data_IF_570468178442
#
_entry.id   IF_570468178442
#
_cell.length_a   1.000
_cell.length_b   1.000
_cell.length_c   1.000
_cell.angle_alpha   90.00
_cell.angle_beta   90.00
_cell.angle_gamma   90.00
#
_symmetry.space_group_name_H-M   'P 1'
#
loop_
_entity.id
_entity.type
_entity.pdbx_description
1 polymer ?
#
# COMPACT_ATOMS: atom_id res chain seq x y z
N UNK A 1 8.33 -26.63 -7.84
CA UNK A 1 8.40 -25.18 -8.42
C UNK A 1 8.13 -24.17 -9.51
N UNK A 2 6.84 -23.48 -9.38
CA UNK A 2 5.73 -22.77 -10.48
C UNK A 2 6.96 -22.42 -11.66
N UNK A 3 6.41 -22.50 -12.92
CA UNK A 3 7.51 -22.39 -14.02
C UNK A 3 5.91 -21.71 -15.17
N UNK A 4 6.71 -20.10 -15.80
CA UNK A 4 5.99 -19.56 -16.86
C UNK A 4 6.42 -20.01 -18.18
N UNK A 5 5.71 -20.65 -18.93
CA UNK A 5 6.09 -20.78 -20.45
C UNK A 5 5.79 -19.42 -21.10
N UNK A 6 7.08 -19.32 -21.65
CA UNK A 6 7.27 -17.80 -22.27
C UNK A 6 7.62 -17.77 -23.88
N UNK A 7 6.84 -17.22 -24.81
CA UNK A 7 6.96 -16.64 -26.12
C UNK A 7 8.41 -15.76 -25.39
N UNK A 8 9.35 -16.14 -26.30
CA UNK A 8 10.81 -15.39 -26.46
C UNK A 8 10.55 -14.18 -27.22
N UNK A 9 9.94 -14.18 -28.53
CA UNK A 9 9.78 -12.80 -29.23
C UNK A 9 9.20 -11.88 -28.72
N UNK A 10 7.71 -12.23 -27.72
CA UNK A 10 6.99 -11.09 -27.17
C UNK A 10 7.15 -10.75 -26.22
N UNK A 11 7.81 -11.90 -25.23
CA UNK A 11 7.70 -11.95 -23.68
C UNK A 11 6.61 -12.34 -22.96
N UNK A 12 5.36 -12.71 -24.03
CA UNK A 12 4.01 -13.00 -23.57
C UNK A 12 4.50 -14.58 -22.90
N UNK A 13 3.98 -14.08 -21.24
CA UNK A 13 3.31 -15.82 -21.03
C UNK A 13 2.20 -16.52 -21.63
N UNK A 14 2.43 -17.78 -22.39
CA UNK A 14 1.65 -18.81 -22.41
C UNK A 14 0.79 -19.72 -21.89
N UNK A 15 1.89 -20.12 -20.67
CA UNK A 15 1.00 -21.21 -20.00
C UNK A 15 2.01 -21.13 -18.52
N UNK A 16 1.06 -21.26 -17.37
CA UNK A 16 2.28 -21.46 -16.33
C UNK A 16 1.65 -23.06 -15.68
N UNK A 17 2.59 -23.45 -15.11
CA UNK A 17 2.49 -25.27 -14.79
C UNK A 17 3.53 -25.32 -13.43
N UNK A 18 3.21 -26.23 -12.57
CA UNK A 18 4.41 -26.25 -11.50
C UNK A 18 5.07 -28.05 -12.13
N UNK A 19 6.61 -28.13 -12.16
CA UNK A 19 7.32 -28.99 -12.00
C UNK A 19 8.55 -29.05 -11.15
N UNK A 20 8.78 -30.48 -10.66
CA UNK A 20 9.94 -30.63 -9.79
C UNK A 20 11.35 -30.43 -10.92
N UNK A 21 11.80 -30.49 -11.88
CA UNK A 21 13.13 -29.96 -12.70
C UNK A 21 12.23 -29.94 -13.92
N UNK A 22 12.49 -28.54 -14.61
CA UNK A 22 12.51 -28.84 -15.99
C UNK A 22 13.77 -28.50 -17.30
N UNK A 23 13.64 -29.39 -18.31
CA UNK A 23 14.83 -29.07 -18.60
C UNK A 23 15.01 -28.22 -19.93
N UNK A 24 15.85 -27.20 -19.81
CA UNK A 24 15.67 -25.82 -20.53
C UNK A 24 16.36 -25.95 -22.31
N UNK A 25 15.47 -26.87 -23.28
CA UNK A 25 15.91 -27.18 -24.56
C UNK A 25 16.39 -25.91 -25.55
N UNK A 26 17.86 -25.73 -25.98
CA UNK A 26 17.89 -24.91 -26.95
C UNK A 26 17.20 -24.41 -28.49
N UNK A 27 17.03 -23.15 -28.68
CA UNK A 27 16.82 -22.96 -30.37
C UNK A 27 15.37 -23.04 -29.93
N UNK A 28 14.37 -23.34 -28.95
CA UNK A 28 13.16 -23.29 -29.22
C UNK A 28 12.46 -21.65 -28.83
N UNK A 29 11.40 -21.48 -29.89
CA UNK A 29 11.09 -20.53 -29.66
C UNK A 29 9.80 -20.21 -27.79
N UNK A 30 9.93 -20.92 -27.51
CA UNK A 30 9.25 -20.45 -26.32
C UNK A 30 10.06 -21.64 -25.19
N UNK A 31 10.33 -20.91 -23.98
CA UNK A 31 10.99 -21.52 -22.72
C UNK A 31 10.41 -21.24 -21.66
N UNK A 32 10.94 -21.68 -20.87
CA UNK A 32 10.00 -22.27 -19.41
C UNK A 32 11.21 -21.65 -18.52
N UNK A 33 10.54 -20.42 -17.50
CA UNK A 33 11.62 -19.95 -17.22
C UNK A 33 10.71 -20.29 -15.43
N UNK A 34 11.27 -19.95 -14.19
CA UNK A 34 11.11 -20.58 -12.67
C UNK A 34 10.27 -18.97 -12.49
N UNK A 35 9.02 -18.78 -11.92
CA UNK A 35 8.23 -17.46 -11.68
C UNK A 35 8.62 -17.56 -9.60
N UNK A 36 9.54 -16.51 -9.23
CA UNK A 36 9.26 -16.24 -8.37
C UNK A 36 8.54 -15.29 -7.52
N UNK A 37 7.86 -15.29 -6.52
CA UNK A 37 6.87 -14.66 -6.16
C UNK A 37 7.83 -13.58 -5.20
N UNK A 38 8.28 -12.43 -4.56
CA UNK A 38 8.59 -11.67 -3.90
C UNK A 38 7.05 -11.51 -2.54
N UNK A 39 7.36 -11.65 -1.40
CA UNK A 39 6.91 -10.65 -0.38
C UNK A 39 6.25 -9.52 -0.58
N UNK A 40 5.04 -8.74 -0.21
CA UNK A 40 4.36 -7.93 -0.03
C UNK A 40 5.74 -6.92 0.87
N UNK A 41 6.35 -5.74 0.19
CA UNK A 41 7.43 -4.95 1.31
C UNK A 41 6.40 -4.64 2.87
N UNK A 42 6.79 -3.85 3.39
CA UNK A 42 6.60 -3.44 4.77
C UNK A 42 6.42 -1.81 4.10
N UNK A 43 5.45 -0.72 3.95
CA UNK A 43 5.65 0.56 4.01
C UNK A 43 5.03 1.22 4.69
N UNK A 44 5.04 2.37 4.57
CA UNK A 44 4.07 3.17 5.21
C UNK A 44 3.03 3.63 4.90
N UNK A 45 1.88 3.29 4.94
CA UNK A 45 0.89 3.36 3.98
C UNK A 45 0.23 4.87 4.29
N UNK A 46 0.75 5.86 5.32
CA UNK A 46 -0.05 7.03 4.95
C UNK A 46 0.75 8.18 4.29
N UNK A 47 1.81 7.32 3.61
CA UNK A 47 2.67 8.33 2.61
C UNK A 47 2.85 7.17 1.48
N UNK A 48 2.99 6.53 1.14
CA UNK A 48 3.33 4.98 0.33
C UNK A 48 2.31 4.42 -0.12
N UNK A 49 2.70 3.52 -1.01
CA UNK A 49 1.82 2.56 -1.61
C UNK A 49 2.58 1.55 -2.47
N UNK A 50 2.57 0.35 -2.09
CA UNK A 50 3.01 -0.92 -2.85
C UNK A 50 2.78 -1.11 -4.07
N UNK A 51 3.04 -0.98 -5.19
CA UNK A 51 2.68 -1.03 -6.81
C UNK A 51 3.23 -2.56 -7.10
N UNK A 52 2.65 -3.42 -7.37
CA UNK A 52 3.05 -4.79 -8.38
C UNK A 52 3.69 -4.33 -9.65
N UNK A 53 5.41 -5.02 -9.53
CA UNK A 53 6.00 -5.09 -10.69
C UNK A 53 6.51 -6.59 -10.96
N UNK A 54 6.67 -6.87 -12.35
CA UNK A 54 6.92 -7.79 -13.05
C UNK A 54 8.18 -7.48 -13.94
N UNK A 55 9.38 -8.07 -13.39
CA UNK A 55 10.57 -8.05 -13.85
C UNK A 55 10.75 -9.55 -14.74
N UNK A 56 11.12 -9.62 -15.61
CA UNK A 56 11.14 -10.31 -16.68
C UNK A 56 12.92 -9.94 -17.51
N UNK A 57 13.58 -10.83 -18.04
CA UNK A 57 15.09 -10.62 -18.64
C UNK A 57 14.58 -10.71 -20.33
N UNK A 58 15.46 -10.20 -21.25
CA UNK A 58 15.11 -10.62 -22.43
C UNK A 58 15.46 -11.88 -22.90
N UNK A 59 14.64 -12.48 -23.23
CA UNK A 59 14.56 -13.50 -23.94
C UNK A 59 14.87 -13.85 -25.22
N UNK A 60 14.60 -12.76 -26.22
CA UNK A 60 14.06 -12.35 -27.40
C UNK A 60 15.39 -13.21 -28.73
N UNK A 61 16.75 -12.93 -28.06
CA UNK A 61 18.03 -13.83 -28.38
C UNK A 61 17.72 -14.63 -28.69
N UNK A 62 17.95 -16.06 -29.68
CA UNK A 62 17.39 -17.20 -29.93
C UNK A 62 18.82 -17.84 -30.26
N UNK A 63 19.82 -16.76 -30.31
CA UNK A 63 21.13 -17.53 -30.77
C UNK A 63 21.50 -17.96 -28.97
N UNK A 64 21.11 -17.69 -28.30
CA UNK A 64 21.79 -17.71 -26.83
C UNK A 64 21.20 -18.55 -25.90
N UNK A 65 21.57 -19.33 -25.17
CA UNK A 65 20.93 -20.29 -24.23
C UNK A 65 20.32 -19.33 -22.84
N UNK A 66 19.25 -19.69 -23.08
CA UNK A 66 18.23 -19.27 -21.28
C UNK A 66 19.27 -20.07 -20.69
N UNK A 67 19.94 -19.21 -19.77
CA UNK A 67 20.61 -19.68 -18.35
C UNK A 67 19.30 -20.83 -17.13
N UNK A 68 19.20 -21.27 -16.71
CA UNK A 68 18.63 -22.24 -15.75
C UNK A 68 18.06 -21.09 -14.70
N UNK A 69 18.73 -20.14 -14.07
CA UNK A 69 18.77 -19.76 -12.96
C UNK A 69 18.11 -18.58 -13.47
N UNK A 70 17.59 -18.13 -14.79
CA UNK A 70 17.05 -16.95 -15.25
C UNK A 70 15.18 -17.07 -14.34
N UNK A 71 14.42 -16.07 -13.86
CA UNK A 71 13.37 -16.15 -12.92
C UNK A 71 12.46 -15.07 -13.57
N UNK A 72 11.62 -15.52 -13.96
CA UNK A 72 10.28 -14.39 -13.75
C UNK A 72 10.00 -13.49 -12.43
N UNK A 73 10.73 -12.87 -12.11
CA UNK A 73 10.10 -12.25 -10.79
C UNK A 73 8.69 -11.25 -10.60
N UNK A 74 7.62 -11.51 -9.79
CA UNK A 74 6.58 -10.81 -9.20
C UNK A 74 6.80 -10.05 -8.11
N UNK A 75 6.79 -8.90 -7.89
CA UNK A 75 7.41 -7.83 -7.58
C UNK A 75 6.78 -7.24 -6.55
N UNK A 76 7.32 -5.97 -5.89
CA UNK A 76 6.78 -4.50 -5.40
C UNK A 76 7.79 -3.95 -5.29
N UNK A 77 7.15 -2.61 -6.26
CA UNK A 77 8.14 -1.37 -5.81
C UNK A 77 7.36 -0.24 -4.94
N UNK A 78 7.72 -0.09 -3.97
CA UNK A 78 7.03 1.17 -2.89
C UNK A 78 7.67 2.45 -3.49
N UNK A 79 6.24 3.00 -3.96
CA UNK A 79 6.02 4.19 -4.25
C UNK A 79 5.58 5.36 -3.31
N UNK A 80 5.88 7.03 -3.45
CA UNK A 80 5.15 7.85 -2.32
C UNK A 80 3.37 7.89 -3.21
N UNK A 81 2.69 7.87 -2.54
CA UNK A 81 1.76 8.24 -2.89
C UNK A 81 1.61 9.91 -3.75
N UNK A 82 0.41 9.99 -4.62
CA UNK A 82 -0.14 11.04 -5.98
C UNK A 82 -0.46 12.74 -4.45
N UNK A 83 -0.46 13.63 -4.73
CA UNK A 83 -0.79 14.60 -4.17
C UNK A 83 -2.34 14.02 -3.89
N UNK A 84 -3.54 14.03 -4.90
CA UNK A 84 -4.36 13.44 -4.80
C UNK A 84 -4.78 12.32 -4.05
N UNK A 85 -3.82 11.57 -3.76
CA UNK A 85 -4.35 10.20 -2.70
C UNK A 85 -3.71 10.69 -1.47
N UNK A 86 -2.86 11.47 -0.95
CA UNK A 86 -2.46 12.25 0.15
C UNK A 86 -3.67 12.72 0.63
N UNK A 87 -4.30 13.55 -0.47
CA UNK A 87 -5.53 14.52 0.00
C UNK A 87 -6.51 13.75 0.56
N UNK A 88 -6.76 12.38 -0.12
CA UNK A 88 -7.87 11.25 0.01
C UNK A 88 -7.52 10.77 1.25
N UNK A 89 -6.68 10.00 1.82
CA UNK A 89 -5.85 10.00 3.21
C UNK A 89 -6.22 10.95 3.91
N UNK A 90 -5.76 12.75 3.92
CA UNK A 90 -6.12 13.44 4.97
C UNK A 90 -7.30 13.57 4.84
N UNK A 91 -8.22 13.69 4.21
CA UNK A 91 -10.24 13.57 3.89
C UNK A 91 -10.01 12.85 5.27
N UNK A 92 -9.97 11.41 4.85
CA UNK A 92 -10.56 10.08 5.94
C UNK A 92 -9.58 10.23 6.99
N UNK A 93 -8.89 11.00 6.98
CA UNK A 93 -8.67 11.20 8.68
C UNK A 93 -9.07 12.55 8.99
N UNK A 94 -9.82 13.69 8.43
CA UNK A 94 -10.87 14.69 9.29
C UNK A 94 -12.03 14.11 9.22
N UNK A 95 -12.56 13.30 8.37
CA UNK A 95 -13.80 12.46 8.60
C UNK A 95 -13.56 11.52 9.97
N UNK A 96 -13.09 11.05 10.62
CA UNK A 96 -12.73 10.02 11.60
C UNK A 96 -12.86 10.98 12.71
N UNK A 97 -11.60 11.90 12.99
CA UNK A 97 -12.22 13.25 13.57
C UNK A 97 -13.17 14.11 14.13
N UNK A 98 -14.03 14.08 12.41
CA UNK A 98 -15.95 14.62 12.99
C UNK A 98 -16.29 14.23 13.98
N UNK A 99 -15.99 13.04 13.35
CA UNK A 99 -17.16 11.54 13.99
C UNK A 99 -16.83 11.92 15.94
N UNK A 100 -15.49 12.10 15.96
CA UNK A 100 -14.97 12.37 17.56
C UNK A 100 -15.46 13.34 17.69
N UNK A 101 -15.79 14.17 17.16
CA UNK A 101 -16.00 15.65 17.69
C UNK A 101 -17.14 16.14 17.93
N UNK A 102 -18.33 15.27 17.07
CA UNK A 102 -19.48 15.20 17.34
C UNK A 102 -19.87 14.57 18.54
N UNK A 103 -19.33 13.29 18.98
CA UNK A 103 -19.11 13.00 20.67
C UNK A 103 -18.89 13.92 21.61
N UNK A 104 -17.92 14.89 21.47
CA UNK A 104 -17.40 16.04 22.06
C UNK A 104 -18.47 16.95 22.07
N UNK A 105 -19.24 17.37 20.83
CA UNK A 105 -20.45 18.43 21.06
C UNK A 105 -21.50 17.75 22.22
N UNK A 106 -21.94 16.50 21.94
CA UNK A 106 -23.19 16.39 22.37
C UNK A 106 -22.68 16.11 24.13
N UNK A 107 -21.61 15.61 24.63
CA UNK A 107 -21.11 15.83 25.96
C UNK A 107 -20.76 16.75 26.59
N UNK A 108 -20.17 18.36 25.95
CA UNK A 108 -20.52 19.59 25.77
C UNK A 108 -21.83 19.83 26.74
N UNK A 109 -22.88 19.90 25.32
CA UNK A 109 -24.46 19.72 26.01
C UNK A 109 -24.97 19.31 26.46
N UNK A 110 -24.72 17.98 27.02
CA UNK A 110 -25.56 17.17 28.04
C UNK A 110 -24.60 17.78 29.61
N UNK A 111 -23.15 18.57 29.76
CA UNK A 111 -22.50 19.47 30.65
C UNK A 111 -23.29 20.63 30.75
N UNK A 112 -23.74 21.56 29.76
CA UNK A 112 -24.17 22.76 30.36
C UNK A 112 -25.82 22.54 30.42
N UNK A 113 -26.11 21.43 29.87
CA UNK A 113 -28.14 21.11 30.46
C UNK A 113 -27.91 21.10 32.25
N UNK A 114 -26.62 20.18 32.54
CA UNK A 114 -26.94 19.25 33.82
C UNK A 114 -26.05 20.18 35.03
N UNK A 115 -25.51 20.88 34.15
CA UNK A 115 -24.47 22.03 35.17
C UNK A 115 -24.83 23.53 35.35
N UNK A 116 -25.14 24.72 36.33
CA UNK A 116 -25.54 25.63 36.45
C UNK A 116 -23.94 26.49 36.48
N UNK A 117 -22.79 26.08 36.37
CA UNK A 117 -21.88 26.84 36.17
C UNK A 117 -21.04 26.51 34.85
N UNK A 118 -20.19 27.98 34.95
CA UNK A 118 -19.39 28.20 33.80
C UNK A 118 -18.95 26.74 33.17
N UNK A 119 -18.43 26.15 32.38
CA UNK A 119 -17.52 24.96 31.80
C UNK A 119 -16.12 25.61 31.99
N UNK A 120 -14.98 24.73 32.64
CA UNK A 120 -13.79 24.91 32.57
C UNK A 120 -12.83 24.01 31.47
N UNK A 121 -11.58 24.46 31.25
CA UNK A 121 -11.21 23.17 30.30
C UNK A 121 -11.18 21.89 31.28
N UNK A 122 -10.64 21.98 32.28
CA UNK A 122 -10.83 20.73 33.40
C UNK A 122 -12.11 20.00 33.45
N UNK A 123 -13.24 20.53 32.69
CA UNK A 123 -14.71 19.61 33.09
C UNK A 123 -14.66 18.57 31.86
N UNK A 124 -13.36 18.33 30.86
CA UNK A 124 -13.51 17.81 29.75
C UNK A 124 -12.19 16.75 30.04
N UNK A 125 -12.56 15.47 29.23
CA UNK A 125 -10.86 14.81 29.50
C UNK A 125 -9.71 15.10 28.60
N UNK A 126 -8.59 14.99 28.97
CA UNK A 126 -7.61 15.24 28.21
C UNK A 126 -7.57 14.61 27.07
N UNK A 127 -8.20 13.62 26.87
CA UNK A 127 -8.47 12.64 25.20
C UNK A 127 -9.39 13.94 24.49
N UNK A 128 -9.98 14.63 24.97
CA UNK A 128 -11.05 15.56 24.12
C UNK A 128 -9.61 17.05 23.67
N UNK A 129 -9.18 17.19 24.29
CA UNK A 129 -7.80 18.23 24.01
C UNK A 129 -6.72 17.69 23.10
N UNK A 130 -6.74 16.18 23.07
CA UNK A 130 -5.37 15.51 22.31
C UNK A 130 -6.04 15.82 20.96
N UNK A 131 -7.66 15.15 20.72
CA UNK A 131 -8.42 14.99 19.39
C UNK A 131 -8.57 16.66 18.61
N UNK A 132 -8.57 17.46 19.44
CA UNK A 132 -9.00 19.45 18.69
C UNK A 132 -7.34 19.16 18.08
N UNK A 133 -6.31 19.14 19.22
CA UNK A 133 -4.77 19.47 18.70
C UNK A 133 -4.22 18.65 17.58
N UNK A 134 -4.71 17.10 17.70
CA UNK A 134 -4.19 16.61 16.78
C UNK A 134 -5.04 17.10 14.76
N UNK A 135 -6.74 17.37 15.41
CA UNK A 135 -6.91 18.46 13.94
C UNK A 135 -6.75 19.47 13.77
N UNK A 136 -5.91 20.42 14.69
CA UNK A 136 -5.25 21.93 14.58
C UNK A 136 -4.06 21.69 13.77
N UNK A 137 -3.02 20.62 14.13
CA UNK A 137 -1.84 20.24 13.59
C UNK A 137 -2.54 19.63 11.67
N UNK A 138 -2.93 19.13 11.43
CA UNK A 138 -3.71 18.59 10.31
C UNK A 138 -4.32 19.28 9.94
N UNK A 139 -4.67 20.51 10.06
CA UNK A 139 -5.01 22.09 9.43
C UNK A 139 -4.28 23.17 9.51
N UNK A 140 -2.76 22.80 9.72
CA UNK A 140 -1.67 24.02 10.16
C UNK A 140 -1.85 24.95 11.14
N UNK A 141 -2.70 24.88 12.25
CA UNK A 141 -3.09 25.58 13.06
C UNK A 141 -2.01 25.23 14.54
N UNK A 142 -1.95 26.11 15.13
CA UNK A 142 -1.29 25.82 16.67
C UNK A 142 -2.27 25.35 17.74
N UNK A 143 -1.77 24.44 18.24
CA UNK A 143 -2.41 23.84 19.66
C UNK A 143 -2.63 24.48 21.02
N UNK A 144 -3.64 23.95 21.70
CA UNK A 144 -4.42 24.83 22.59
C UNK A 144 -4.31 24.20 24.40
#
# INVERSE_FOLDING_TARGET
MRYAKIDRATGKVLKVKEFDNINMPLNKPHVWIEIVKEDMPVYDRETHKAVRTITQPDLSDLDIDVSPTVQRVLGYDVIPLSPDELQTVTLGKIKATNEMLFDMVERIMAAIANNPAPLKRNDFPETDWDVINARLILRGEDSV
#
